data_IF_281343544998
#
_entry.id   IF_281343544998
#
_cell.length_a   1.000
_cell.length_b   1.000
_cell.length_c   1.000
_cell.angle_alpha   90.00
_cell.angle_beta   90.00
_cell.angle_gamma   90.00
#
_symmetry.space_group_name_H-M   'P 1'
#
loop_
_entity.id
_entity.type
_entity.pdbx_description
1 polymer ?
#
# COMPACT_ATOMS: atom_id res chain seq x y z
N UNK A 1 -29.19 9.63 -22.61
CA UNK A 1 -28.41 10.79 -21.31
C UNK A 1 -28.23 10.30 -20.12
N UNK A 2 -29.14 9.49 -19.84
CA UNK A 2 -28.80 8.67 -18.80
C UNK A 2 -27.98 7.43 -18.97
N UNK A 3 -27.72 7.19 -20.30
CA UNK A 3 -26.78 5.37 -19.72
C UNK A 3 -25.23 6.80 -19.55
N UNK A 4 -24.77 7.63 -19.47
CA UNK A 4 -24.03 8.71 -19.62
C UNK A 4 -24.00 8.05 -18.04
N UNK A 5 -24.87 8.91 -17.23
CA UNK A 5 -24.98 9.22 -16.15
C UNK A 5 -24.85 7.54 -14.99
N UNK A 6 -25.36 6.35 -15.53
CA UNK A 6 -25.25 5.36 -15.07
C UNK A 6 -23.88 4.94 -15.06
N UNK A 7 -23.35 5.12 -16.05
CA UNK A 7 -21.88 4.93 -16.39
C UNK A 7 -20.52 5.73 -15.68
N UNK A 8 -21.13 6.87 -15.40
CA UNK A 8 -20.35 7.95 -14.07
C UNK A 8 -20.01 7.56 -12.84
N UNK A 9 -21.46 6.71 -11.88
CA UNK A 9 -22.21 6.32 -11.14
C UNK A 9 -21.60 5.00 -10.90
N UNK A 10 -21.78 3.94 -11.80
CA UNK A 10 -21.34 2.84 -11.91
C UNK A 10 -19.53 2.61 -11.73
N UNK A 11 -19.19 2.39 -10.41
CA UNK A 11 -18.01 2.44 -10.25
C UNK A 11 -17.22 1.67 -11.07
N UNK A 12 -16.32 1.69 -12.23
CA UNK A 12 -16.00 0.66 -12.99
C UNK A 12 -14.33 -0.25 -12.20
N UNK A 13 -14.55 -1.45 -12.76
CA UNK A 13 -13.74 -2.48 -11.89
C UNK A 13 -11.94 -2.06 -11.64
N UNK A 14 -11.86 -0.83 -12.80
CA UNK A 14 -10.43 -0.48 -12.84
C UNK A 14 -10.14 0.82 -11.31
N UNK A 15 -11.61 1.48 -11.81
CA UNK A 15 -12.03 2.75 -10.48
C UNK A 15 -11.64 2.17 -9.20
N UNK A 16 -12.61 0.62 -9.06
CA UNK A 16 -12.45 0.09 -7.66
C UNK A 16 -11.34 -0.63 -7.23
N UNK A 17 -10.54 -1.04 -8.05
CA UNK A 17 -8.88 -1.47 -7.48
C UNK A 17 -8.40 -0.49 -7.46
N UNK A 18 -8.34 0.79 -8.06
CA UNK A 18 -7.89 2.09 -7.66
C UNK A 18 -8.06 2.68 -6.44
N UNK A 19 -9.74 2.47 -6.28
CA UNK A 19 -9.81 2.81 -4.63
C UNK A 19 -9.69 2.13 -3.67
N UNK A 20 -9.76 1.12 -3.92
CA UNK A 20 -8.94 -0.36 -3.15
C UNK A 20 -7.37 0.18 -2.46
N UNK A 21 -6.61 -0.02 -3.61
CA UNK A 21 -5.21 1.17 -3.91
C UNK A 21 -4.87 2.23 -2.47
N UNK A 22 -5.93 3.12 -3.37
CA UNK A 22 -6.02 4.52 -2.61
C UNK A 22 -6.02 4.43 -0.59
N UNK A 23 -7.28 4.27 -0.34
CA UNK A 23 -7.92 3.36 0.95
C UNK A 23 -6.41 3.20 1.55
N UNK A 24 -5.57 2.67 1.52
CA UNK A 24 -4.11 2.11 2.66
C UNK A 24 -3.72 2.86 2.54
N UNK A 25 -3.27 4.45 1.49
CA UNK A 25 -2.01 5.15 1.18
C UNK A 25 -2.76 6.55 1.80
N UNK A 26 -3.99 6.99 1.48
CA UNK A 26 -4.69 8.27 1.31
C UNK A 26 -6.17 7.50 2.18
N UNK A 27 -6.62 9.21 2.73
CA UNK A 27 -8.03 9.27 2.80
C UNK A 27 -9.08 9.29 1.83
N UNK A 28 -10.08 8.33 1.37
CA UNK A 28 -11.03 8.77 0.64
C UNK A 28 -12.33 9.35 1.29
N UNK A 29 -12.99 10.15 0.24
CA UNK A 29 -14.31 10.56 0.51
C UNK A 29 -15.18 9.15 1.19
N UNK A 30 -16.02 10.10 2.33
CA UNK A 30 -16.78 8.94 2.62
C UNK A 30 -18.57 8.04 1.58
N UNK A 31 -18.49 9.08 0.61
CA UNK A 31 -18.92 8.60 -0.43
C UNK A 31 -18.22 7.66 -1.37
N UNK A 32 -17.51 7.55 -1.17
CA UNK A 32 -16.24 6.56 -2.13
C UNK A 32 -15.81 5.34 -1.64
N UNK A 33 -15.85 5.46 -0.05
CA UNK A 33 -16.21 4.17 0.60
C UNK A 33 -17.27 3.25 0.49
N UNK A 34 -18.55 3.85 0.34
CA UNK A 34 -19.57 3.33 0.40
C UNK A 34 -19.96 3.23 -1.02
N UNK A 35 -19.79 3.59 -1.91
CA UNK A 35 -19.66 3.20 -3.58
C UNK A 35 -18.59 2.07 -3.57
N UNK A 36 -17.60 2.27 -3.43
CA UNK A 36 -16.77 0.61 -3.26
C UNK A 36 -16.94 -0.41 -2.49
N UNK A 37 -17.59 -0.31 -0.87
CA UNK A 37 -17.79 -1.40 -0.61
C UNK A 37 -19.52 -1.96 -1.50
N UNK A 38 -20.39 -1.21 -2.32
CA UNK A 38 -21.20 -1.68 -2.95
C UNK A 38 -20.85 -2.51 -4.14
N UNK A 39 -19.89 -2.00 -4.88
CA UNK A 39 -19.01 -2.84 -5.90
C UNK A 39 -18.34 -4.03 -5.41
N UNK A 40 -17.76 -3.66 -4.46
CA UNK A 40 -16.74 -5.40 -4.12
C UNK A 40 -18.24 -6.31 -3.66
N UNK A 41 -18.98 -5.98 -3.23
CA UNK A 41 -20.27 -7.06 -2.76
C UNK A 41 -20.78 -7.17 -4.35
N UNK A 42 -21.17 -6.07 -5.08
CA UNK A 42 -21.56 -7.19 -6.26
C UNK A 42 -20.55 -7.60 -7.17
N UNK A 43 -19.36 -7.15 -6.97
CA UNK A 43 -18.34 -8.30 -8.11
C UNK A 43 -17.32 -9.05 -7.70
N UNK A 44 -17.03 -9.95 -7.27
CA UNK A 44 -16.53 -11.76 -6.98
C UNK A 44 -14.93 -11.34 -6.94
N UNK A 45 -14.60 -10.94 -8.10
CA UNK A 45 -13.07 -10.35 -8.59
C UNK A 45 -12.21 -9.07 -7.78
N UNK A 46 -13.06 -8.48 -7.82
CA UNK A 46 -12.93 -6.96 -7.22
C UNK A 46 -12.79 -7.27 -5.76
N UNK A 47 -13.60 -7.94 -5.13
CA UNK A 47 -13.81 -8.90 -3.85
C UNK A 47 -12.44 -9.53 -3.06
N UNK A 48 -11.87 -10.18 -4.16
CA UNK A 48 -11.02 -11.54 -4.22
C UNK A 48 -9.84 -10.19 -4.10
N UNK A 49 -9.32 -9.41 -5.67
CA UNK A 49 -8.73 -8.65 -5.55
C UNK A 49 -8.12 -7.87 -3.93
N UNK A 50 -9.64 -7.27 -3.42
CA UNK A 50 -9.41 -6.32 -2.36
C UNK A 50 -8.66 -7.17 -1.41
N UNK A 51 -9.28 -8.33 -0.74
CA UNK A 51 -8.67 -9.07 0.29
C UNK A 51 -6.82 -9.62 0.27
N UNK A 52 -6.59 -9.92 -1.60
CA UNK A 52 -5.34 -9.78 -1.73
C UNK A 52 -4.49 -8.44 -1.53
N UNK A 53 -4.68 -7.34 -2.03
CA UNK A 53 -4.03 -6.23 -1.45
C UNK A 53 -4.26 -5.69 0.07
N UNK A 54 -5.02 -6.45 0.60
CA UNK A 54 -4.80 -6.17 2.33
C UNK A 54 -4.18 -6.96 3.13
N UNK A 55 -4.18 -7.87 2.31
CA UNK A 55 -2.91 -9.16 2.71
C UNK A 55 -1.59 -8.34 2.57
N UNK A 56 -1.49 -8.41 1.32
CA UNK A 56 -0.10 -7.43 0.88
C UNK A 56 0.73 -6.76 1.99
N UNK A 57 -0.39 -5.38 1.51
CA UNK A 57 -0.29 -4.52 2.93
C UNK A 57 -0.50 -4.66 3.89
N UNK A 58 -0.85 -5.61 5.01
CA UNK A 58 -0.70 -5.95 5.92
C UNK A 58 0.83 -6.57 6.35
N UNK A 59 1.25 -7.35 5.48
CA UNK A 59 2.71 -7.76 5.65
C UNK A 59 3.70 -6.84 5.60
N UNK A 60 3.17 -5.70 4.44
CA UNK A 60 4.54 -5.18 4.41
C UNK A 60 4.24 -4.60 5.82
N UNK A 61 3.29 -3.79 5.93
CA UNK A 61 3.15 -2.84 7.23
C UNK A 61 4.04 -3.53 8.32
N UNK A 62 3.32 -4.54 8.75
CA UNK A 62 4.35 -5.46 9.62
C UNK A 62 5.73 -5.81 9.47
N UNK A 63 6.27 -6.38 8.17
CA UNK A 63 7.56 -6.11 8.33
C UNK A 63 8.15 -4.55 8.18
N UNK A 64 7.96 -3.83 8.05
CA UNK A 64 7.87 -2.43 8.05
C UNK A 64 8.33 -1.88 9.95
N UNK A 65 7.02 -2.55 10.42
CA UNK A 65 7.19 -1.66 12.12
C UNK A 65 7.91 -2.73 12.79
N UNK A 66 8.21 -4.37 12.60
CA UNK A 66 9.09 -5.00 12.86
C UNK A 66 10.79 -4.81 12.66
N UNK A 67 10.73 -4.29 11.15
CA UNK A 67 12.13 -3.77 11.09
C UNK A 67 12.18 -1.77 11.31
N UNK A 68 11.82 -1.44 12.08
CA UNK A 68 11.99 -0.26 11.96
C UNK A 68 12.85 0.54 13.32
N UNK A 69 13.94 0.27 12.22
CA UNK A 69 15.38 0.44 13.06
C UNK A 69 16.50 -0.17 12.38
N UNK A 70 15.98 -0.99 11.69
CA UNK A 70 16.93 -1.77 10.66
C UNK A 70 17.91 -1.27 9.97
N UNK A 71 17.14 0.02 9.14
CA UNK A 71 17.82 0.83 8.12
C UNK A 71 18.74 1.74 9.24
N UNK A 72 18.71 2.11 10.67
CA UNK A 72 19.20 2.83 10.94
C UNK A 72 20.61 2.10 11.53
N UNK A 73 20.52 0.71 11.82
CA UNK A 73 21.20 0.20 11.90
C UNK A 73 21.96 -0.41 11.20
N UNK A 74 21.97 -0.44 9.73
CA UNK A 74 22.93 -0.63 8.40
C UNK A 74 23.28 0.48 8.22
N UNK A 75 22.74 1.64 9.03
CA UNK A 75 23.61 2.64 8.63
C UNK A 75 24.65 2.75 9.89
N UNK A 76 24.71 2.53 10.41
CA UNK A 76 25.51 2.70 11.74
C UNK A 76 26.87 1.23 11.40
N UNK A 77 26.37 0.51 11.30
CA UNK A 77 26.90 -0.47 11.12
C UNK A 77 27.90 -0.79 9.54
N UNK A 78 27.71 0.53 8.66
CA UNK A 78 28.47 0.58 7.37
C UNK A 78 29.52 1.75 8.27
N UNK A 79 28.92 2.53 8.90
CA UNK A 79 30.19 3.54 9.06
C UNK A 79 31.08 3.12 9.97
N UNK A 80 30.45 2.43 11.44
CA UNK A 80 31.79 1.85 11.60
C UNK A 80 32.50 0.78 11.03
N UNK A 81 32.13 0.20 10.39
CA UNK A 81 33.05 -0.67 9.57
C UNK A 81 33.97 0.25 8.51
N UNK A 82 33.70 1.48 7.76
CA UNK A 82 34.15 2.64 6.87
C UNK A 82 35.21 2.99 8.49
N UNK A 83 35.10 3.22 9.38
CA UNK A 83 36.09 4.30 10.34
C UNK A 83 37.28 2.32 10.67
N UNK A 84 36.38 1.31 10.89
CA UNK A 84 37.11 0.33 11.14
C UNK A 84 38.67 0.14 9.88
N UNK A 85 38.24 0.56 8.55
CA UNK A 85 38.97 0.19 7.41
C UNK A 85 39.84 1.26 7.63
N UNK A 86 39.31 2.23 7.73
CA UNK A 86 40.59 3.56 7.50
C UNK A 86 41.61 3.75 8.99
N UNK A 87 41.45 3.10 9.62
CA UNK A 87 42.40 2.99 10.62
C UNK A 87 43.53 1.93 10.57
N UNK A 88 43.19 0.63 9.62
CA UNK A 88 44.14 0.08 9.46
C UNK A 88 44.99 0.34 8.29
N UNK A 89 44.35 1.10 7.65
CA UNK A 89 45.03 1.58 6.12
C UNK A 89 46.20 2.78 6.97
N UNK A 90 46.46 3.54 8.17
CA UNK A 90 46.55 4.01 8.38
C UNK A 90 47.56 4.12 9.10
N UNK A 91 47.75 2.54 9.21
CA UNK A 91 49.11 1.69 10.04
C UNK A 91 49.99 1.11 8.83
#
# INVERSE_FOLDING_TARGET
>A
MLDKIIHTIILSCSQATLLVEKRFHMDIPIWKKIQLSIHLKACSSCNSYSKKAGFIEHAITHYIEQHEGDAKKYFTDNKDFIEKVKQNIKK
#
